data_IF_318724877155
#
_entry.id   IF_318724877155
#
_cell.length_a   1.000
_cell.length_b   1.000
_cell.length_c   1.000
_cell.angle_alpha   90.00
_cell.angle_beta   90.00
_cell.angle_gamma   90.00
#
_symmetry.space_group_name_H-M   'P 1'
#
loop_
_entity.id
_entity.type
_entity.pdbx_description
1 polymer ?
#
# COMPACT_ATOMS: atom_id res chain seq x y z
N UNK A 1 47.30 -57.78 -7.41
CA UNK A 1 46.63 -57.37 -8.86
C UNK A 1 45.17 -57.05 -8.46
N UNK A 2 44.79 -55.81 -7.90
CA UNK A 2 43.25 -55.46 -7.27
C UNK A 2 42.92 -55.10 -8.82
N UNK A 3 41.95 -55.79 -9.51
CA UNK A 3 40.73 -55.29 -10.74
C UNK A 3 40.49 -54.47 -9.85
N UNK A 4 40.44 -52.33 -10.13
CA UNK A 4 39.17 -51.99 -9.72
C UNK A 4 38.20 -52.10 -11.48
N UNK A 5 37.05 -52.12 -10.53
CA UNK A 5 35.40 -52.46 -11.30
C UNK A 5 35.00 -50.75 -11.52
N UNK A 6 35.21 -49.60 -12.36
CA UNK A 6 34.10 -48.70 -12.10
C UNK A 6 33.24 -48.92 -13.01
N UNK A 7 31.92 -48.85 -11.69
CA UNK A 7 30.91 -48.64 -12.23
C UNK A 7 30.24 -47.09 -12.57
N UNK A 8 30.02 -47.06 -13.75
CA UNK A 8 29.23 -46.03 -14.35
C UNK A 8 27.61 -45.86 -13.86
N UNK A 9 27.58 -44.83 -13.19
CA UNK A 9 26.05 -44.50 -13.43
C UNK A 9 25.86 -43.83 -14.25
N UNK A 10 24.88 -43.92 -14.90
CA UNK A 10 24.34 -43.15 -15.73
C UNK A 10 23.24 -42.70 -15.01
N UNK A 11 23.05 -41.68 -14.33
CA UNK A 11 22.17 -40.70 -14.39
C UNK A 11 20.69 -40.75 -15.41
N UNK A 12 19.58 -41.37 -15.48
CA UNK A 12 18.86 -41.46 -16.71
C UNK A 12 17.82 -39.82 -16.35
N UNK A 13 18.01 -38.73 -16.91
CA UNK A 13 17.18 -37.63 -16.55
C UNK A 13 15.97 -38.45 -17.34
N UNK A 14 14.62 -38.55 -16.47
CA UNK A 14 13.39 -38.55 -16.94
C UNK A 14 12.95 -37.66 -17.43
N UNK A 15 13.25 -37.25 -19.12
CA UNK A 15 12.01 -35.99 -19.34
C UNK A 15 10.46 -35.75 -19.10
N UNK A 16 10.82 -35.93 -17.90
CA UNK A 16 8.93 -35.37 -17.00
C UNK A 16 8.18 -35.03 -17.99
N UNK A 17 7.59 -35.29 -19.01
CA UNK A 17 6.48 -34.60 -19.48
C UNK A 17 5.70 -34.34 -18.86
N UNK A 18 5.27 -33.00 -18.03
CA UNK A 18 3.75 -33.00 -17.66
C UNK A 18 3.17 -33.18 -18.66
N UNK A 19 2.41 -34.11 -17.84
CA UNK A 19 0.45 -34.56 -18.93
C UNK A 19 -0.12 -33.48 -19.05
N UNK A 20 -0.60 -33.04 -20.19
CA UNK A 20 -1.78 -31.87 -20.80
C UNK A 20 -2.95 -33.07 -20.81
N UNK A 21 -3.99 -32.77 -20.25
CA UNK A 21 -4.95 -33.27 -20.09
C UNK A 21 -6.55 -32.89 -20.91
N UNK A 22 -7.28 -33.06 -20.71
CA UNK A 22 -8.67 -32.30 -21.24
C UNK A 22 -9.36 -31.12 -19.98
N UNK A 23 -9.29 -30.54 -20.65
CA UNK A 23 -10.05 -29.21 -19.42
C UNK A 23 -10.71 -29.61 -18.19
N UNK A 24 -12.01 -30.80 -18.53
CA UNK A 24 -12.67 -31.15 -18.14
C UNK A 24 -12.46 -32.11 -16.95
N UNK A 25 -11.41 -33.00 -17.40
CA UNK A 25 -10.89 -33.95 -16.63
C UNK A 25 -9.74 -33.71 -15.58
N UNK A 26 -9.63 -32.46 -15.70
CA UNK A 26 -8.56 -32.14 -14.21
C UNK A 26 -9.00 -32.28 -12.80
N UNK A 27 -8.70 -32.89 -12.01
CA UNK A 27 -9.43 -33.03 -10.69
C UNK A 27 -9.11 -32.04 -9.72
N UNK A 28 -10.08 -30.91 -9.41
CA UNK A 28 -9.43 -30.38 -8.14
C UNK A 28 -8.97 -30.47 -7.05
N UNK A 29 -8.64 -29.81 -6.39
CA UNK A 29 -8.20 -29.98 -5.14
C UNK A 29 -9.34 -29.86 -4.31
N UNK A 30 -9.73 -30.63 -3.00
CA UNK A 30 -10.06 -30.23 -2.00
C UNK A 30 -10.07 -29.28 -1.30
N UNK A 31 -10.48 -27.96 -0.95
CA UNK A 31 -10.15 -26.66 0.30
C UNK A 31 -9.74 -27.34 1.78
N UNK A 32 -8.27 -27.77 1.81
CA UNK A 32 -8.14 -27.82 3.11
C UNK A 32 -8.47 -27.14 4.35
N UNK A 33 -8.58 -27.89 5.78
CA UNK A 33 -9.27 -27.19 6.87
C UNK A 33 -7.44 -26.20 7.00
N UNK A 34 -8.16 -24.92 7.25
CA UNK A 34 -7.14 -23.60 7.45
C UNK A 34 -6.34 -24.01 8.74
N UNK A 35 -4.62 -24.12 8.74
CA UNK A 35 -3.99 -24.14 10.58
C UNK A 35 -3.63 -23.41 10.67
N UNK A 36 -2.87 -22.62 9.83
CA UNK A 36 -1.97 -21.58 9.79
C UNK A 36 -2.62 -19.83 9.99
N UNK A 37 -1.91 -19.13 10.41
CA UNK A 37 -3.00 -17.66 10.16
C UNK A 37 -2.94 -17.39 8.83
N UNK A 38 -2.15 -17.20 8.26
CA UNK A 38 -2.32 -17.24 6.36
C UNK A 38 -2.80 -17.90 6.15
N UNK A 39 -3.36 -19.23 6.57
CA UNK A 39 -4.47 -20.04 5.68
C UNK A 39 -5.66 -20.18 6.25
N UNK A 40 -5.76 -18.97 8.03
CA UNK A 40 -7.41 -18.91 8.02
C UNK A 40 -7.46 -17.52 7.34
N UNK A 41 -6.84 -16.86 7.28
CA UNK A 41 -7.06 -15.42 6.54
C UNK A 41 -7.08 -15.38 4.91
N UNK A 42 -6.68 -16.42 4.21
CA UNK A 42 -7.10 -16.47 2.69
C UNK A 42 -8.54 -17.58 2.56
N UNK A 43 -8.87 -18.21 3.67
CA UNK A 43 -10.20 -18.71 3.86
C UNK A 43 -11.21 -17.33 4.03
N UNK A 44 -10.82 -16.35 5.58
CA UNK A 44 -11.48 -15.69 5.49
C UNK A 44 -12.31 -14.45 4.54
N UNK A 45 -10.80 -14.27 3.87
CA UNK A 45 -10.98 -13.51 2.73
C UNK A 45 -10.77 -13.64 1.44
N UNK A 46 -11.41 -14.99 1.26
CA UNK A 46 -11.80 -15.23 -0.03
C UNK A 46 -13.05 -14.76 -0.48
N UNK A 47 -12.02 -14.63 -1.89
CA UNK A 47 -13.58 -13.68 -3.01
C UNK A 47 -14.75 -14.24 -3.47
N UNK A 48 -15.86 -13.58 -3.56
CA UNK A 48 -17.03 -14.43 -4.46
C UNK A 48 -16.91 -13.97 -5.76
N UNK A 49 -17.14 -15.30 -6.62
CA UNK A 49 -16.77 -14.84 -8.49
C UNK A 49 -18.02 -14.78 -8.88
N UNK A 50 -18.70 -14.06 -9.16
CA UNK A 50 -19.77 -13.96 -10.07
C UNK A 50 -19.71 -13.82 -11.43
N UNK A 51 -20.22 -14.68 -12.53
CA UNK A 51 -19.55 -15.00 -13.64
C UNK A 51 -20.84 -14.06 -14.75
N UNK A 52 -20.64 -12.99 -15.27
CA UNK A 52 -21.56 -12.30 -16.32
C UNK A 52 -21.12 -12.90 -17.65
N UNK A 53 -19.98 -12.93 -18.00
CA UNK A 53 -19.72 -13.43 -19.64
C UNK A 53 -18.58 -14.18 -19.44
N UNK A 54 -18.18 -15.04 -20.27
CA UNK A 54 -17.15 -15.60 -20.44
C UNK A 54 -17.39 -17.23 -20.48
N UNK A 55 -16.32 -17.83 -19.95
CA UNK A 55 -15.99 -19.05 -19.50
C UNK A 55 -15.88 -19.47 -17.81
N UNK A 56 -16.90 -20.55 -17.18
CA UNK A 56 -16.46 -20.36 -16.11
C UNK A 56 -15.27 -21.02 -15.64
N UNK A 57 -15.03 -21.28 -14.08
CA UNK A 57 -13.32 -21.15 -13.88
C UNK A 57 -13.67 -22.75 -13.13
N UNK A 58 -12.31 -23.18 -14.01
CA UNK A 58 -11.74 -24.74 -14.13
C UNK A 58 -10.26 -25.06 -13.42
N UNK A 59 -10.04 -26.07 -12.71
CA UNK A 59 -8.71 -26.81 -12.36
C UNK A 59 -7.73 -26.48 -13.32
N UNK A 60 -6.79 -25.70 -13.06
CA UNK A 60 -5.72 -25.50 -13.97
C UNK A 60 -4.99 -26.65 -14.38
N UNK A 61 -4.68 -27.76 -12.98
CA UNK A 61 -3.33 -28.56 -12.51
C UNK A 61 -4.02 -29.15 -11.29
N UNK A 62 -3.47 -31.08 -11.48
CA UNK A 62 -4.30 -31.65 -10.71
C UNK A 62 -3.40 -32.47 -9.90
N UNK A 63 -3.49 -33.15 -8.84
CA UNK A 63 -2.59 -34.12 -7.80
C UNK A 63 -1.27 -34.41 -8.11
N UNK A 64 -1.34 -34.42 -9.21
CA UNK A 64 -0.31 -35.27 -10.13
C UNK A 64 0.52 -34.77 -11.46
N UNK A 65 0.49 -33.59 -11.22
CA UNK A 65 0.89 -32.45 -11.77
C UNK A 65 0.07 -32.52 -13.33
N UNK A 66 -0.82 -32.99 -13.89
CA UNK A 66 -1.44 -32.98 -15.22
C UNK A 66 -1.92 -31.96 -15.29
N UNK A 67 -1.85 -30.91 -16.29
CA UNK A 67 -2.29 -29.60 -16.65
C UNK A 67 -3.65 -29.50 -17.57
N UNK A 68 -4.45 -28.58 -17.33
CA UNK A 68 -5.32 -28.46 -18.27
C UNK A 68 -4.77 -28.13 -19.89
N UNK A 69 -5.38 -28.83 -20.66
CA UNK A 69 -5.40 -28.38 -22.51
C UNK A 69 -6.08 -27.54 -22.95
N UNK A 70 -6.56 -27.13 -22.33
CA UNK A 70 -7.73 -26.00 -22.34
C UNK A 70 -8.68 -25.92 -23.70
N UNK A 71 -9.50 -24.71 -23.47
CA UNK A 71 -10.18 -24.81 -24.99
C UNK A 71 -9.68 -23.98 -26.27
N UNK A 72 -10.19 -24.22 -26.79
CA UNK A 72 -9.55 -23.77 -28.76
C UNK A 72 -10.48 -22.39 -28.49
N UNK A 73 -9.70 -21.49 -28.49
CA UNK A 73 -10.15 -19.84 -28.61
C UNK A 73 -11.22 -19.62 -30.08
N UNK A 74 -12.12 -20.62 -30.00
CA UNK A 74 -13.05 -20.22 -31.17
C UNK A 74 -14.50 -21.07 -31.04
N UNK A 75 -15.53 -20.43 -31.11
CA UNK A 75 -17.20 -20.62 -31.18
C UNK A 75 -17.37 -19.92 -30.41
N UNK A 76 -18.75 -20.04 -29.66
CA UNK A 76 -19.34 -18.79 -28.38
C UNK A 76 -18.42 -18.73 -27.24
N UNK A 77 -18.75 -17.31 -26.38
CA UNK A 77 -17.93 -16.89 -25.55
C UNK A 77 -17.89 -18.40 -24.85
N UNK A 78 -19.09 -18.43 -24.15
CA UNK A 78 -19.03 -19.57 -23.22
C UNK A 78 -19.30 -21.14 -23.70
N UNK A 79 -18.91 -21.41 -24.90
CA UNK A 79 -19.02 -22.55 -25.62
C UNK A 79 -18.12 -23.50 -24.71
N UNK A 80 -18.88 -24.66 -24.63
CA UNK A 80 -17.97 -25.95 -23.60
C UNK A 80 -17.03 -25.79 -22.49
N UNK A 81 -17.58 -24.81 -21.96
CA UNK A 81 -16.81 -24.49 -20.64
C UNK A 81 -17.87 -23.43 -19.51
N UNK A 82 -19.27 -24.60 -19.46
CA UNK A 82 -19.94 -23.72 -18.58
C UNK A 82 -19.95 -24.25 -17.26
N UNK A 83 -18.72 -25.15 -16.86
CA UNK A 83 -18.63 -24.98 -15.24
C UNK A 83 -17.80 -26.68 -15.55
N UNK A 84 -16.78 -27.27 -14.82
CA UNK A 84 -16.28 -28.88 -14.48
C UNK A 84 -17.38 -29.47 -13.71
N UNK A 85 -17.83 -30.98 -14.45
CA UNK A 85 -18.50 -31.83 -13.65
C UNK A 85 -17.26 -31.54 -12.13
N UNK A 86 -16.45 -31.94 -12.26
CA UNK A 86 -15.31 -32.76 -11.10
C UNK A 86 -15.63 -31.24 -9.90
N UNK A 87 -15.62 -29.87 -10.37
CA UNK A 87 -15.91 -28.67 -9.81
C UNK A 87 -14.92 -27.51 -9.97
N UNK A 88 -14.71 -26.45 -9.71
CA UNK A 88 -14.49 -25.57 -10.14
C UNK A 88 -12.93 -25.07 -8.80
N UNK A 89 -12.18 -24.46 -9.10
CA UNK A 89 -10.86 -24.41 -8.29
C UNK A 89 -10.41 -22.65 -8.19
N UNK A 90 -10.07 -22.16 -7.40
CA UNK A 90 -9.42 -20.70 -7.00
C UNK A 90 -8.07 -21.37 -6.40
N UNK A 91 -7.08 -20.83 -6.62
CA UNK A 91 -5.73 -20.96 -6.31
C UNK A 91 -5.54 -19.83 -5.52
N UNK A 92 -4.51 -19.79 -4.10
CA UNK A 92 -3.95 -18.24 -3.86
C UNK A 92 -2.00 -18.78 -3.61
N UNK A 93 -1.67 -17.59 -3.29
CA UNK A 93 -0.63 -17.66 -2.98
C UNK A 93 -0.48 -15.84 -1.95
N UNK A 94 0.30 -15.87 -0.85
CA UNK A 94 0.58 -14.81 0.29
C UNK A 94 2.07 -14.66 0.07
N UNK A 95 2.26 -13.53 0.92
CA UNK A 95 3.56 -13.12 1.45
C UNK A 95 3.48 -11.72 2.07
N UNK A 96 4.50 -11.37 2.87
CA UNK A 96 4.39 -9.99 2.86
C UNK A 96 4.91 -8.85 1.65
N UNK A 97 4.88 -7.87 1.54
CA UNK A 97 4.50 -7.02 0.34
C UNK A 97 4.38 -5.69 0.89
N UNK A 98 5.96 -4.85 1.47
CA UNK A 98 5.79 -3.88 2.31
C UNK A 98 5.43 -4.03 3.55
N UNK A 99 4.51 -3.33 3.86
CA UNK A 99 3.54 -3.36 5.27
C UNK A 99 2.59 -4.49 4.76
N UNK A 100 1.90 -4.61 4.20
CA UNK A 100 1.16 -4.97 3.98
C UNK A 100 0.82 -6.59 3.59
N UNK A 101 -0.04 -7.74 4.09
CA UNK A 101 -0.11 -8.74 3.88
C UNK A 101 -0.61 -8.93 3.08
N UNK A 102 0.09 -9.54 1.56
CA UNK A 102 -0.90 -9.50 0.37
C UNK A 102 -1.26 -11.13 0.35
N UNK A 103 -2.45 -11.08 -0.13
CA UNK A 103 -2.78 -12.50 -0.89
C UNK A 103 -3.47 -12.22 -2.27
N UNK A 104 -2.95 -13.24 -3.27
CA UNK A 104 -2.99 -13.14 -4.48
C UNK A 104 -4.16 -14.17 -4.05
N UNK A 105 -5.54 -14.20 -4.88
CA UNK A 105 -6.14 -15.53 -5.79
C UNK A 105 -6.50 -15.61 -7.16
N UNK A 106 -6.26 -16.27 -7.76
CA UNK A 106 -6.12 -16.92 -9.09
C UNK A 106 -7.23 -17.85 -9.58
N UNK A 107 -8.17 -17.38 -10.83
CA UNK A 107 -8.77 -18.07 -11.46
C UNK A 107 -8.14 -18.62 -13.08
N UNK A 108 -8.73 -19.63 -13.53
CA UNK A 108 -7.98 -20.47 -14.46
C UNK A 108 -9.52 -20.59 -15.32
N UNK A 109 -9.27 -19.85 -16.52
CA UNK A 109 -10.46 -20.07 -17.52
C UNK A 109 -9.74 -21.03 -18.75
N UNK A 110 -10.24 -22.23 -19.68
CA UNK A 110 -10.13 -23.28 -20.18
C UNK A 110 -9.83 -22.11 -21.63
N UNK A 111 -10.43 -20.98 -22.19
CA UNK A 111 -10.75 -20.22 -23.17
C UNK A 111 -10.48 -18.46 -22.83
N UNK A 112 -10.22 -17.70 -23.53
CA UNK A 112 -10.85 -16.40 -23.87
C UNK A 112 -11.36 -16.33 -24.97
N UNK A 113 -12.08 -15.05 -25.11
CA UNK A 113 -12.95 -14.72 -26.64
C UNK A 113 -13.30 -12.96 -26.66
N UNK A 114 -12.84 -12.48 -26.85
CA UNK A 114 -12.69 -10.72 -27.90
C UNK A 114 -13.89 -10.89 -28.85
N UNK A 115 -14.64 -9.98 -28.25
CA UNK A 115 -15.72 -10.17 -29.06
C UNK A 115 -16.12 -8.15 -29.25
N UNK A 116 -15.27 -7.29 -30.10
CA UNK A 116 -15.73 -6.48 -30.50
C UNK A 116 -16.11 -5.97 -31.50
N UNK A 117 -17.14 -5.68 -31.82
CA UNK A 117 -18.05 -5.85 -33.07
C UNK A 117 -17.94 -6.90 -34.29
N UNK A 118 -17.35 -6.43 -35.54
CA UNK A 118 -17.04 -7.49 -36.20
C UNK A 118 -16.31 -8.16 -36.06
N UNK A 119 -14.88 -7.85 -34.63
CA UNK A 119 -13.85 -8.71 -35.03
C UNK A 119 -13.79 -9.71 -33.48
N UNK A 120 -13.77 -10.75 -33.79
CA UNK A 120 -13.53 -12.18 -33.09
C UNK A 120 -12.05 -12.63 -32.82
N UNK A 121 -11.55 -12.77 -31.90
CA UNK A 121 -10.08 -13.08 -31.42
C UNK A 121 -10.61 -13.95 -30.08
N UNK A 122 -10.26 -15.60 -30.10
CA UNK A 122 -10.03 -16.29 -29.27
C UNK A 122 -8.24 -16.69 -28.68
N UNK A 123 -8.62 -16.91 -27.77
CA UNK A 123 -6.82 -17.59 -27.01
C UNK A 123 -7.59 -18.57 -26.40
N UNK A 124 -6.09 -19.60 -26.56
CA UNK A 124 -6.38 -20.52 -25.49
C UNK A 124 -5.75 -20.49 -24.19
N UNK A 125 -6.60 -20.89 -23.10
CA UNK A 125 -6.16 -20.44 -22.02
C UNK A 125 -6.61 -19.01 -21.59
N UNK A 126 -6.74 -18.99 -19.96
CA UNK A 126 -6.79 -17.35 -20.04
C UNK A 126 -6.59 -17.89 -18.02
N UNK A 127 -6.16 -16.66 -17.44
CA UNK A 127 -5.69 -16.42 -16.05
C UNK A 127 -6.00 -14.77 -15.33
N UNK A 128 -7.00 -14.76 -14.04
CA UNK A 128 -7.01 -13.75 -14.12
C UNK A 128 -7.04 -13.61 -12.99
N UNK A 129 -6.63 -12.51 -11.99
CA UNK A 129 -5.98 -12.59 -10.57
C UNK A 129 -6.44 -11.35 -9.71
N UNK A 130 -6.80 -11.30 -8.26
CA UNK A 130 -7.02 -10.75 -7.78
C UNK A 130 -5.95 -10.55 -6.37
N UNK A 131 -5.43 -9.13 -6.27
CA UNK A 131 -4.95 -9.31 -5.13
C UNK A 131 -5.55 -8.53 -3.63
N UNK A 132 -5.56 -8.80 -2.82
CA UNK A 132 -6.27 -8.41 -1.62
C UNK A 132 -5.01 -8.40 -0.52
N UNK A 133 -5.27 -6.90 -0.33
CA UNK A 133 -4.35 -6.18 1.00
C UNK A 133 -4.75 -6.31 2.14
N UNK A 134 -4.17 -6.73 3.51
CA UNK A 134 -4.61 -6.15 4.58
C UNK A 134 -3.57 -5.80 5.89
N UNK A 135 -3.93 -4.82 6.32
CA UNK A 135 -2.89 -4.53 7.60
C UNK A 135 -3.47 -5.64 8.54
N UNK A 136 -2.46 -5.08 9.92
CA UNK A 136 -2.19 -6.65 10.47
C UNK A 136 -3.02 -5.88 11.67
N UNK A 137 -2.75 -4.79 12.31
CA UNK A 137 -3.78 -4.45 13.70
C UNK A 137 -4.94 -3.16 13.02
N UNK A 138 -5.88 -3.60 13.48
CA UNK A 138 -6.88 -3.52 14.22
C UNK A 138 -8.19 -3.86 13.26
N UNK A 139 -8.44 -5.19 13.23
CA UNK A 139 -9.68 -5.59 13.02
C UNK A 139 -10.07 -5.40 11.58
N UNK A 140 -9.44 -6.26 10.86
CA UNK A 140 -9.87 -6.43 9.10
C UNK A 140 -10.46 -5.24 7.86
N UNK A 141 -9.46 -4.53 7.85
CA UNK A 141 -9.51 -3.41 6.32
C UNK A 141 -8.69 -4.74 5.46
N UNK A 142 -9.79 -4.64 4.14
CA UNK A 142 -9.65 -5.19 3.14
C UNK A 142 -9.24 -4.17 1.84
N UNK A 143 -7.91 -4.03 1.03
CA UNK A 143 -8.43 -3.22 -0.26
C UNK A 143 -8.13 -4.01 -1.23
N UNK A 144 -8.70 -3.68 -2.33
CA UNK A 144 -8.93 -4.91 -3.64
C UNK A 144 -8.04 -4.11 -4.95
N UNK A 145 -7.19 -4.34 -5.01
CA UNK A 145 -6.69 -3.23 -6.02
C UNK A 145 -6.11 -4.24 -7.47
N UNK A 146 -7.32 -4.24 -8.08
CA UNK A 146 -7.35 -4.06 -9.56
C UNK A 146 -8.24 -3.03 -10.49
N UNK A 147 -8.66 -1.99 -9.62
CA UNK A 147 -9.15 -0.82 -10.49
C UNK A 147 -10.19 -0.27 -9.10
N UNK A 148 -10.23 1.36 -8.82
CA UNK A 148 -10.79 1.74 -7.79
C UNK A 148 -12.07 1.81 -7.44
N UNK A 149 -12.71 1.72 -6.30
CA UNK A 149 -14.02 1.27 -6.41
C UNK A 149 -14.94 2.73 -6.59
N UNK A 150 -15.91 2.56 -7.13
CA UNK A 150 -16.78 3.70 -7.58
C UNK A 150 -18.06 3.88 -5.99
N UNK A 151 -17.86 2.41 -5.35
CA UNK A 151 -18.80 2.43 -4.33
C UNK A 151 -18.61 1.72 -2.88
N UNK A 152 -18.55 2.17 -1.93
CA UNK A 152 -18.58 1.53 -1.09
C UNK A 152 -19.15 0.04 -0.14
N UNK A 153 -19.62 -0.33 -1.02
CA UNK A 153 -20.32 -1.61 -0.79
C UNK A 153 -19.82 -2.80 -1.33
N UNK A 154 -18.47 -3.21 -1.87
CA UNK A 154 -17.41 -4.24 -2.38
C UNK A 154 -17.22 -5.51 -1.20
N UNK A 155 -17.74 -5.06 -0.27
CA UNK A 155 -17.01 -5.53 0.99
C UNK A 155 -18.68 -6.83 1.85
N UNK A 156 -18.71 -7.82 1.24
CA UNK A 156 -19.72 -8.28 2.62
C UNK A 156 -18.81 -8.61 3.78
N UNK A 157 -18.98 -8.13 5.22
CA UNK A 157 -17.72 -8.21 6.12
C UNK A 157 -16.86 -8.49 5.68
N UNK A 158 -15.59 -9.41 5.35
CA UNK A 158 -14.56 -9.64 4.71
C UNK A 158 -14.18 -10.48 3.82
N UNK A 159 -15.10 -10.21 3.27
CA UNK A 159 -15.20 -10.97 1.84
C UNK A 159 -15.27 -10.16 0.62
N UNK A 160 -14.25 -9.80 -0.22
CA UNK A 160 -14.53 -9.53 -1.55
C UNK A 160 -15.45 -9.99 -2.26
N UNK A 161 -16.21 -9.09 -3.17
CA UNK A 161 -17.36 -9.13 -4.16
C UNK A 161 -16.79 -8.94 -5.70
N UNK A 162 -16.52 -9.83 -6.84
CA UNK A 162 -15.72 -9.77 -7.58
C UNK A 162 -17.01 -10.32 -9.05
N UNK A 163 -16.77 -9.65 -10.03
CA UNK A 163 -17.65 -10.11 -11.38
C UNK A 163 -16.45 -10.22 -12.05
N UNK A 164 -16.29 -11.57 -13.05
CA UNK A 164 -15.58 -11.97 -14.53
C UNK A 164 -16.42 -11.07 -15.62
N UNK A 165 -16.23 -10.82 -16.18
CA UNK A 165 -16.80 -9.98 -17.33
C UNK A 165 -15.84 -9.19 -18.40
N UNK A 166 -16.73 -9.04 -19.86
CA UNK A 166 -16.01 -8.51 -20.36
C UNK A 166 -15.95 -6.82 -20.32
N UNK A 167 -14.40 -6.11 -20.93
CA UNK A 167 -13.71 -5.20 -20.89
C UNK A 167 -14.36 -4.19 -22.13
N UNK A 168 -13.41 -3.06 -21.72
CA UNK A 168 -13.66 -1.58 -23.14
C UNK A 168 -13.26 -2.54 -24.00
N UNK A 169 -11.79 -3.12 -23.93
CA UNK A 169 -11.22 -3.76 -25.84
C UNK A 169 -11.98 -5.31 -25.70
N UNK A 170 -12.82 -5.94 -24.59
CA UNK A 170 -14.11 -7.13 -25.12
C UNK A 170 -13.23 -8.34 -24.42
N UNK A 171 -11.93 -8.18 -23.70
CA UNK A 171 -11.36 -9.22 -23.32
C UNK A 171 -12.43 -9.63 -22.07
N UNK A 172 -12.13 -10.47 -21.42
CA UNK A 172 -12.54 -10.90 -20.03
C UNK A 172 -11.83 -10.63 -18.64
N UNK A 173 -11.73 -9.56 -17.88
CA UNK A 173 -10.92 -9.64 -16.61
C UNK A 173 -11.79 -9.66 -15.26
N UNK A 174 -11.35 -9.60 -14.27
CA UNK A 174 -12.28 -9.16 -12.95
C UNK A 174 -12.49 -8.07 -12.72
N UNK A 175 -13.70 -7.47 -12.41
CA UNK A 175 -14.04 -6.57 -11.59
C UNK A 175 -14.08 -6.64 -10.50
N UNK A 176 -14.51 -5.76 -9.64
CA UNK A 176 -15.07 -5.67 -8.26
C UNK A 176 -16.55 -5.35 -8.30
N UNK A 177 -17.55 -5.59 -7.65
CA UNK A 177 -19.01 -6.40 -7.91
C UNK A 177 -19.89 -5.85 -6.78
N UNK A 178 -20.69 -5.64 -6.69
CA UNK A 178 -22.40 -5.90 -5.50
C UNK A 178 -22.51 -7.03 -5.64
N UNK A 179 -22.56 -7.80 -7.11
CA UNK A 179 -23.18 -8.80 -7.25
C UNK A 179 -22.89 -10.13 -6.48
N UNK A 180 -23.96 -11.04 -5.92
CA UNK A 180 -23.50 -12.48 -5.27
C UNK A 180 -22.92 -13.23 -6.59
N UNK A 181 -21.70 -14.13 -5.74
CA UNK A 181 -20.74 -14.50 -6.38
C UNK A 181 -20.43 -16.41 -5.65
N UNK A 182 -20.30 -16.87 -6.83
CA UNK A 182 -20.63 -18.73 -6.40
C UNK A 182 -18.16 -18.71 -5.54
N UNK A 183 -18.59 -19.62 -4.42
CA UNK A 183 -17.05 -19.80 -3.83
C UNK A 183 -16.65 -20.92 -4.85
N UNK A 184 -15.19 -20.86 -5.07
CA UNK A 184 -14.48 -22.04 -5.21
C UNK A 184 -13.51 -22.36 -4.38
N UNK A 185 -13.42 -23.99 -4.60
CA UNK A 185 -12.85 -24.75 -3.43
C UNK A 185 -10.88 -24.06 -3.59
N UNK A 186 -10.29 -23.39 -2.29
CA UNK A 186 -9.12 -22.78 -2.43
C UNK A 186 -8.27 -23.60 -2.36
N UNK A 187 -6.85 -23.42 -2.53
CA UNK A 187 -5.54 -24.38 -2.78
C UNK A 187 -4.77 -23.21 -2.68
N UNK A 188 -4.01 -22.94 -1.68
CA UNK A 188 -2.66 -22.36 -1.78
C UNK A 188 -1.47 -23.26 -2.61
N UNK A 189 -0.79 -22.38 -2.42
CA UNK A 189 0.80 -22.78 -3.12
C UNK A 189 1.43 -23.41 -2.15
N UNK A 190 1.68 -23.35 -0.65
CA UNK A 190 2.15 -24.15 -0.15
C UNK A 190 1.80 -25.34 0.02
N UNK A 191 -0.07 -26.04 0.17
CA UNK A 191 -0.80 -26.74 -0.25
C UNK A 191 -0.58 -27.57 -1.19
N UNK A 192 -0.13 -27.32 -2.01
CA UNK A 192 -0.25 -28.03 -3.18
C UNK A 192 0.95 -29.42 -3.15
N UNK A 193 0.43 -29.80 -4.20
CA UNK A 193 1.96 -31.24 -4.03
C UNK A 193 2.92 -30.51 -5.01
N UNK A 194 4.22 -31.19 -4.70
CA UNK A 194 5.71 -30.90 -5.16
C UNK A 194 4.81 -30.84 -7.17
N UNK A 195 4.54 -31.96 -7.52
CA UNK A 195 4.31 -32.36 -8.87
C UNK A 195 3.41 -30.72 -9.49
N UNK A 196 2.00 -30.56 -8.88
CA UNK A 196 1.43 -29.46 -9.27
C UNK A 196 2.21 -28.18 -8.79
N UNK A 197 2.95 -28.07 -7.99
CA UNK A 197 4.16 -26.51 -8.16
C UNK A 197 4.77 -26.99 -9.27
N UNK A 198 5.46 -27.50 -9.62
CA UNK A 198 6.69 -28.00 -10.77
C UNK A 198 5.54 -28.00 -11.92
N UNK A 199 4.39 -28.40 -11.97
CA UNK A 199 4.18 -28.11 -13.30
C UNK A 199 3.36 -26.77 -13.49
N UNK A 200 2.70 -26.32 -12.48
CA UNK A 200 2.69 -24.25 -12.56
C UNK A 200 3.34 -23.67 -12.74
N UNK A 201 4.92 -24.21 -12.52
CA UNK A 201 6.11 -23.94 -12.73
C UNK A 201 6.76 -23.48 -14.07
N UNK A 202 6.49 -24.63 -14.62
CA UNK A 202 7.17 -24.70 -16.18
C UNK A 202 6.28 -24.81 -16.90
N UNK A 203 4.77 -25.11 -16.87
CA UNK A 203 3.75 -25.45 -18.31
C UNK A 203 3.39 -23.91 -18.91
N UNK A 204 3.59 -23.90 -20.45
CA UNK A 204 3.29 -22.85 -21.32
C UNK A 204 1.71 -23.07 -21.30
N UNK A 205 0.91 -21.88 -20.73
CA UNK A 205 -0.58 -21.73 -20.93
C UNK A 205 -0.72 -20.87 -22.22
N UNK A 206 -0.02 -20.82 -23.03
CA UNK A 206 -0.27 -19.85 -24.47
C UNK A 206 0.24 -18.66 -23.89
N UNK A 207 -0.72 -17.81 -24.47
CA UNK A 207 -0.59 -16.40 -23.87
C UNK A 207 -0.84 -16.14 -22.68
N UNK A 208 -1.23 -17.04 -22.13
CA UNK A 208 -1.80 -16.52 -20.65
C UNK A 208 -0.51 -17.05 -20.01
N UNK A 209 0.00 -16.80 -18.67
CA UNK A 209 0.45 -17.21 -17.24
C UNK A 209 0.25 -17.05 -15.93
N UNK A 210 0.20 -17.77 -15.25
CA UNK A 210 0.14 -18.24 -14.03
C UNK A 210 0.53 -17.20 -13.02
N UNK A 211 -0.27 -16.74 -12.66
CA UNK A 211 -0.41 -14.98 -11.68
C UNK A 211 0.87 -15.48 -10.22
N UNK A 212 0.67 -16.42 -10.20
CA UNK A 212 1.39 -17.12 -8.73
C UNK A 212 2.52 -17.84 -8.57
N UNK A 213 3.32 -18.48 -9.89
CA UNK A 213 4.17 -18.90 -9.40
C UNK A 213 5.87 -17.79 -9.16
N UNK A 214 6.76 -18.43 -9.58
CA UNK A 214 7.67 -17.42 -8.66
C UNK A 214 8.31 -16.81 -9.89
N UNK A 215 8.42 -17.15 -11.41
CA UNK A 215 8.33 -16.04 -12.12
C UNK A 215 7.52 -14.58 -11.89
N UNK A 216 6.41 -14.58 -11.85
CA UNK A 216 5.10 -13.46 -12.17
C UNK A 216 4.71 -13.10 -10.93
N UNK A 217 4.89 -13.35 -9.44
CA UNK A 217 4.13 -13.42 -8.35
C UNK A 217 4.54 -12.24 -7.96
N UNK A 218 5.78 -11.97 -7.47
CA UNK A 218 6.07 -10.64 -7.08
C UNK A 218 5.82 -9.75 -8.05
N UNK A 219 6.16 -9.37 -9.64
CA UNK A 219 5.64 -8.51 -10.59
C UNK A 219 4.58 -8.31 -10.33
N UNK A 220 2.88 -9.22 -10.16
CA UNK A 220 1.78 -8.84 -9.97
C UNK A 220 1.34 -8.10 -8.42
N UNK A 221 2.20 -8.70 -7.98
CA UNK A 221 1.94 -7.68 -6.73
C UNK A 221 2.18 -6.59 -6.61
N UNK A 222 3.59 -5.94 -7.26
CA UNK A 222 3.98 -4.94 -7.56
C UNK A 222 2.99 -4.42 -8.43
N UNK A 223 2.63 -4.43 -9.85
CA UNK A 223 1.24 -4.36 -10.27
C UNK A 223 0.10 -3.72 -9.42
N UNK A 224 -0.03 -4.88 -8.81
CA UNK A 224 -1.08 -4.22 -7.53
C UNK A 224 -1.11 -3.17 -6.12
N UNK A 225 0.15 -2.59 -6.79
CA UNK A 225 0.52 -1.54 -5.36
C UNK A 225 0.77 -0.11 -6.13
N UNK A 226 0.08 0.73 -5.41
CA UNK A 226 0.51 1.90 -6.56
C UNK A 226 2.14 2.34 -5.81
N UNK A 227 2.69 2.83 -7.00
CA UNK A 227 4.38 3.25 -6.92
C UNK A 227 4.01 4.55 -5.66
N UNK A 228 5.34 5.00 -4.65
CA UNK A 228 5.42 5.98 -4.32
C UNK A 228 5.57 7.16 -5.17
N UNK A 229 5.80 7.06 -6.00
CA UNK A 229 5.95 8.33 -7.57
C UNK A 229 4.52 8.43 -7.78
N UNK A 230 3.59 7.75 -8.40
CA UNK A 230 2.11 7.53 -8.63
C UNK A 230 0.86 7.74 -7.77
N UNK A 231 1.44 8.33 -6.67
CA UNK A 231 0.11 9.01 -5.27
C UNK A 231 0.23 9.92 -6.36
N UNK A 232 -1.39 10.02 -6.69
CA UNK A 232 -1.88 11.55 -7.41
C UNK A 232 -2.11 12.41 -5.89
N UNK A 233 -1.25 13.75 -5.96
CA UNK A 233 -1.51 14.85 -4.76
C UNK A 233 -3.07 15.45 -4.76
N UNK A 234 -3.70 15.59 -4.08
CA UNK A 234 -4.98 16.73 -3.95
C UNK A 234 -4.26 18.42 -4.16
N UNK A 235 -5.28 19.17 -5.08
CA UNK A 235 -5.08 20.43 -5.32
C UNK A 235 -5.27 20.87 -4.15
N UNK A 236 -4.64 21.57 -4.04
CA UNK A 236 -4.85 22.81 -2.67
C UNK A 236 -6.58 23.52 -2.65
N UNK A 237 -7.11 23.20 -1.94
CA UNK A 237 -8.64 23.48 -2.04
C UNK A 237 -9.00 25.00 -1.94
N UNK A 238 -9.87 25.99 -2.16
CA UNK A 238 -9.78 27.08 -2.21
C UNK A 238 -10.77 27.32 -1.05
N UNK A 239 -10.53 28.01 0.20
CA UNK A 239 -10.71 28.22 1.41
C UNK A 239 -12.13 28.84 2.00
N UNK A 240 -13.00 28.46 2.19
CA UNK A 240 -14.28 28.48 2.80
C UNK A 240 -14.03 29.10 4.26
N UNK A 241 -13.93 28.21 4.74
CA UNK A 241 -13.75 28.69 6.70
C UNK A 241 -13.01 29.64 6.74
N UNK A 242 -13.16 30.03 7.97
CA UNK A 242 -11.58 30.92 8.79
C UNK A 242 -11.08 30.05 9.31
N UNK A 243 -11.09 28.82 9.93
CA UNK A 243 -9.88 27.37 9.83
C UNK A 243 -9.25 27.25 9.11
N UNK A 244 -9.66 27.07 7.34
CA UNK A 244 -8.89 26.78 6.37
C UNK A 244 -8.28 28.11 5.88
N UNK A 245 -9.12 29.12 6.28
CA UNK A 245 -8.57 30.50 5.49
C UNK A 245 -7.10 30.49 6.67
N UNK A 246 -7.07 30.50 7.71
CA UNK A 246 -5.90 30.65 8.70
C UNK A 246 -5.42 29.25 8.30
N UNK A 247 -5.29 28.04 8.35
CA UNK A 247 -4.01 26.90 8.07
C UNK A 247 -3.61 27.48 5.93
N UNK A 248 -4.31 28.02 5.29
CA UNK A 248 -3.83 28.34 3.85
C UNK A 248 -2.51 29.90 4.47
N UNK A 249 -3.24 30.45 5.39
CA UNK A 249 -2.57 32.06 5.73
C UNK A 249 -1.04 31.97 6.35
N UNK A 250 -1.08 30.90 7.31
CA UNK A 250 -0.20 30.94 8.05
C UNK A 250 0.95 29.10 7.78
N UNK A 251 0.76 28.79 6.57
CA UNK A 251 1.51 27.54 5.85
C UNK A 251 2.73 28.02 6.11
N UNK A 252 3.75 27.16 6.20
CA UNK A 252 5.01 27.22 6.33
C UNK A 252 5.64 26.99 5.00
N UNK A 253 7.16 27.38 5.06
CA UNK A 253 7.55 27.34 3.55
C UNK A 253 8.74 26.01 4.44
N UNK A 254 8.85 25.19 3.34
CA UNK A 254 10.04 23.80 3.54
C UNK A 254 11.07 24.23 2.66
N UNK A 255 12.54 23.95 3.42
CA UNK A 255 13.46 23.79 2.46
C UNK A 255 14.39 22.62 2.22
N UNK A 256 14.48 22.11 1.48
CA UNK A 256 14.91 20.57 1.54
C UNK A 256 16.69 20.61 1.47
N UNK A 257 17.39 20.17 2.54
CA UNK A 257 18.94 20.85 2.44
C UNK A 257 19.69 19.33 2.17
N UNK A 258 18.64 18.53 2.30
CA UNK A 258 19.38 16.92 2.14
C UNK A 258 18.08 15.59 2.49
N UNK A 259 18.34 14.42 2.27
CA UNK A 259 17.13 13.44 2.04
C UNK A 259 16.93 13.71 0.57
N UNK A 260 15.69 12.97 0.93
CA UNK A 260 14.03 12.78 -0.29
C UNK A 260 13.35 14.73 0.00
N UNK A 261 12.62 14.92 -1.60
CA UNK A 261 12.26 16.01 -1.23
C UNK A 261 10.12 15.37 -0.57
N UNK A 262 9.59 16.09 -0.51
CA UNK A 262 8.27 15.64 0.25
C UNK A 262 7.54 15.13 -0.94
N UNK A 263 6.70 13.91 -0.81
CA UNK A 263 5.87 13.48 -1.81
C UNK A 263 4.50 13.52 -1.45
N UNK A 264 3.23 13.13 -2.14
CA UNK A 264 1.54 12.72 -1.99
C UNK A 264 1.82 11.21 -0.71
N UNK A 265 1.57 11.13 0.23
CA UNK A 265 1.23 9.81 0.95
C UNK A 265 0.16 8.82 0.59
N UNK A 266 -0.94 9.58 0.01
CA UNK A 266 -2.89 8.56 -0.37
C UNK A 266 -3.44 9.73 -1.50
N UNK A 267 -3.83 9.24 -2.14
CA UNK A 267 -4.93 9.94 -2.91
C UNK A 267 -6.19 9.58 -2.82
N UNK A 268 -6.68 10.10 -3.75
CA UNK A 268 -8.42 10.59 -3.63
C UNK A 268 -9.39 9.15 -3.22
N UNK A 269 -8.79 8.27 -3.43
CA UNK A 269 -9.29 6.47 -3.43
C UNK A 269 -8.79 6.07 -1.98
N UNK A 270 -8.17 6.53 -1.42
CA UNK A 270 -7.44 5.96 -0.23
C UNK A 270 -6.08 4.89 -0.65
N UNK A 271 -5.60 4.70 -1.84
CA UNK A 271 -4.06 4.48 -2.19
C UNK A 271 -2.83 5.05 -1.44
N UNK A 272 -2.18 4.20 -0.40
CA UNK A 272 -1.33 4.60 -0.18
C UNK A 272 0.44 4.50 -1.09
N UNK A 273 1.03 5.10 -1.04
CA UNK A 273 2.30 5.14 -1.27
C UNK A 273 3.04 4.10 -0.78
N UNK A 274 3.57 2.99 -1.84
CA UNK A 274 4.44 1.78 -0.84
C UNK A 274 6.15 2.12 -0.10
N UNK A 275 6.35 3.30 -0.39
CA UNK A 275 7.94 4.22 -0.55
C UNK A 275 8.62 4.07 -1.01
N UNK A 276 9.61 4.53 -0.67
CA UNK A 276 11.12 3.84 -1.55
C UNK A 276 11.83 2.55 -1.08
N UNK A 277 12.82 1.76 -1.19
CA UNK A 277 13.64 0.76 -0.73
C UNK A 277 14.68 1.49 0.13
N UNK A 278 15.26 1.30 1.16
CA UNK A 278 15.65 1.94 2.24
C UNK A 278 17.02 1.73 1.94
N UNK A 279 17.74 1.67 0.50
CA UNK A 279 18.90 1.47 0.17
C UNK A 279 19.60 2.75 -0.89
N UNK A 280 20.96 2.57 -1.02
CA UNK A 280 21.73 3.98 -1.76
C UNK A 280 21.60 5.44 -1.35
N UNK A 281 22.12 6.23 -2.32
CA UNK A 281 22.16 7.79 -1.16
C UNK A 281 20.57 8.06 -0.58
N UNK A 282 20.84 9.17 0.13
CA UNK A 282 19.62 9.37 0.62
C UNK A 282 18.73 10.23 0.23
N UNK A 283 18.86 10.84 -0.93
CA UNK A 283 17.97 11.82 -2.09
C UNK A 283 18.20 10.99 -3.46
N UNK A 284 18.30 9.82 -3.86
CA UNK A 284 18.59 8.89 -4.83
C UNK A 284 16.75 8.16 -5.29
N UNK A 285 16.33 8.21 -5.99
CA UNK A 285 15.13 8.56 -6.87
C UNK A 285 13.85 9.08 -5.69
N UNK A 286 14.35 10.17 -5.23
CA UNK A 286 13.36 11.09 -4.37
C UNK A 286 13.29 12.20 -4.70
N UNK A 287 13.95 12.61 -5.59
CA UNK A 287 14.27 14.30 -5.71
C UNK A 287 12.82 15.23 -6.15
N UNK A 288 11.83 14.45 -5.59
CA UNK A 288 10.45 15.22 -6.39
C UNK A 288 9.46 14.39 -7.43
N UNK A 289 8.34 14.50 -6.98
CA UNK A 289 7.18 14.04 -7.79
C UNK A 289 7.17 14.88 -9.10
N UNK A 290 6.36 13.82 -10.23
CA UNK A 290 6.19 14.66 -11.47
C UNK A 290 4.82 14.78 -11.00
N UNK A 291 4.11 14.52 -10.61
CA UNK A 291 2.71 14.76 -9.86
C UNK A 291 2.60 15.72 -9.17
N UNK A 292 3.31 16.90 -8.58
CA UNK A 292 3.91 17.67 -7.64
C UNK A 292 3.83 16.86 -6.38
N UNK A 293 3.93 17.69 -4.95
CA UNK A 293 4.11 17.00 -3.83
C UNK A 293 3.10 17.50 -2.87
N UNK A 294 2.72 17.26 -1.77
CA UNK A 294 2.01 17.06 -0.77
C UNK A 294 2.29 17.92 0.42
N UNK A 295 1.41 18.47 1.58
CA UNK A 295 1.32 19.04 2.98
C UNK A 295 0.23 18.15 3.30
N UNK A 296 0.51 18.15 4.64
CA UNK A 296 -0.73 17.54 5.49
C UNK A 296 -0.92 18.53 6.46
N UNK A 297 -2.52 19.16 6.54
CA UNK A 297 -2.99 20.10 7.82
C UNK A 297 -3.87 19.16 8.81
N UNK A 298 -3.83 19.89 9.79
CA UNK A 298 -4.91 19.53 10.99
C UNK A 298 -5.38 20.45 11.94
N UNK A 299 -6.01 20.98 12.38
CA UNK A 299 -6.07 22.53 13.48
C UNK A 299 -7.51 22.12 14.61
N UNK A 300 -6.86 22.47 15.30
CA UNK A 300 -8.04 22.44 16.54
C UNK A 300 -7.52 23.53 17.52
N UNK A 301 -8.43 23.52 18.79
CA UNK A 301 -8.18 24.29 20.13
C UNK A 301 -7.40 23.55 20.98
N UNK A 302 -6.41 23.84 21.41
CA UNK A 302 -5.57 22.87 22.51
C UNK A 302 -5.11 23.61 23.94
N UNK A 303 -5.28 23.43 24.79
CA UNK A 303 -4.92 24.33 26.13
C UNK A 303 -5.16 25.98 25.58
N UNK A 304 -6.77 26.62 25.28
CA UNK A 304 -6.84 28.06 24.89
C UNK A 304 -6.00 28.94 23.65
N UNK A 305 -5.50 27.51 23.13
CA UNK A 305 -4.80 28.25 21.91
C UNK A 305 -4.92 27.82 20.66
N UNK A 306 -5.10 28.23 19.26
CA UNK A 306 -5.63 27.56 18.07
C UNK A 306 -4.11 26.93 17.84
N UNK A 307 -4.04 25.43 17.77
CA UNK A 307 -3.04 24.91 16.90
C UNK A 307 -3.53 24.65 15.33
N UNK A 308 -2.52 24.29 15.10
CA UNK A 308 -2.10 24.03 13.18
C UNK A 308 -1.09 23.46 13.41
N UNK A 309 -0.84 21.87 12.77
CA UNK A 309 -0.20 20.80 12.18
C UNK A 309 -0.02 20.73 10.98
N UNK A 310 1.09 21.08 10.51
CA UNK A 310 1.66 20.64 9.25
C UNK A 310 2.39 19.62 9.26
N UNK A 311 2.06 18.73 8.22
CA UNK A 311 3.22 16.89 8.30
C UNK A 311 3.29 17.22 6.73
N UNK A 312 4.59 16.32 6.46
CA UNK A 312 5.24 16.12 5.43
C UNK A 312 5.62 14.80 5.13
N UNK A 313 5.34 13.86 4.25
CA UNK A 313 5.99 12.62 4.08
C UNK A 313 7.06 12.37 2.95
N UNK A 314 7.77 11.43 3.51
CA UNK A 314 8.70 11.51 2.54
C UNK A 314 9.04 9.62 2.11
N UNK A 315 9.24 9.34 0.58
CA UNK A 315 9.26 7.92 0.46
C UNK A 315 10.26 7.52 1.48
N UNK A 316 11.08 7.24 1.86
CA UNK A 316 12.44 6.78 2.77
C UNK A 316 13.35 8.07 3.75
N UNK A 317 13.67 7.64 4.61
CA UNK A 317 15.03 8.29 5.56
C UNK A 317 15.97 7.05 5.18
N UNK A 318 17.25 7.76 5.33
CA UNK A 318 18.75 7.24 5.18
C UNK A 318 19.55 7.72 5.93
N UNK A 319 19.72 7.03 7.06
CA UNK A 319 21.06 7.75 8.32
C UNK A 319 22.28 7.82 7.34
N UNK A 320 23.21 8.68 7.20
CA UNK A 320 24.20 8.58 6.31
C UNK A 320 25.40 9.39 7.52
N UNK A 321 26.11 8.82 8.14
CA UNK A 321 27.17 8.83 8.98
C UNK A 321 28.46 8.29 9.32
N UNK A 322 29.39 8.82 8.22
CA UNK A 322 30.57 7.61 7.92
C UNK A 322 30.07 6.70 7.30
N UNK A 323 30.55 5.16 7.65
CA UNK A 323 30.18 4.33 7.16
C UNK A 323 29.07 3.23 7.77
N UNK A 324 28.82 3.90 8.00
CA UNK A 324 26.90 3.49 8.86
C UNK A 324 26.20 4.02 7.76
N UNK A 325 25.44 3.15 6.73
CA UNK A 325 23.99 3.42 6.31
C UNK A 325 23.40 2.71 6.37
N UNK A 326 22.40 3.08 7.27
CA UNK A 326 20.87 2.35 7.91
C UNK A 326 19.45 3.31 7.10
N UNK A 327 18.78 2.46 6.15
CA UNK A 327 17.62 3.03 5.87
C UNK A 327 16.28 2.73 6.54
N UNK A 328 15.56 3.58 6.22
CA UNK A 328 14.20 3.50 7.09
C UNK A 328 13.20 3.65 5.89
N UNK A 329 12.05 2.68 5.24
CA UNK A 329 10.79 3.11 4.41
C UNK A 329 9.88 3.79 5.05
N UNK A 330 9.45 4.93 4.59
CA UNK A 330 8.81 5.91 4.72
C UNK A 330 9.54 7.01 5.55
N UNK A 331 9.39 8.20 6.05
CA UNK A 331 9.43 9.38 6.79
C UNK A 331 8.19 10.24 6.93
N UNK A 332 8.16 10.79 8.55
CA UNK A 332 7.11 12.06 8.79
C UNK A 332 7.93 12.09 9.35
N UNK A 333 7.52 14.16 9.12
CA UNK A 333 7.82 15.10 9.94
C UNK A 333 6.85 16.17 10.20
N UNK A 334 6.74 16.91 10.70
CA UNK A 334 5.76 17.79 11.17
C UNK A 334 6.18 19.10 12.00
N UNK A 335 5.19 20.23 11.54
CA UNK A 335 5.77 21.49 12.63
C UNK A 335 4.00 21.82 12.93
N UNK A 336 3.96 22.18 14.27
CA UNK A 336 2.88 22.58 15.18
C UNK A 336 3.08 24.43 15.37
N UNK A 337 2.23 24.94 14.61
CA UNK A 337 1.89 26.75 14.44
C UNK A 337 1.01 26.75 15.78
N UNK A 338 0.96 27.64 16.53
CA UNK A 338 0.34 27.67 17.74
C UNK A 338 -0.35 29.67 17.57
N UNK A 339 -1.61 29.52 17.33
CA UNK A 339 -1.77 30.94 17.78
C UNK A 339 -2.61 31.62 18.78
N UNK A 340 -2.97 32.65 18.65
CA UNK A 340 -3.99 33.12 20.05
C UNK A 340 -5.37 32.64 19.31
N UNK A 341 -6.27 33.15 18.58
CA UNK A 341 -7.10 32.75 18.00
C UNK A 341 -7.16 33.37 16.86
N UNK A 342 -8.19 32.26 16.01
CA UNK A 342 -7.64 31.89 14.26
C UNK A 342 -9.09 33.44 13.98
N UNK A 343 -10.05 33.66 14.02
CA UNK A 343 -11.24 34.57 14.56
C UNK A 343 -11.03 36.12 14.56
N UNK A 344 -9.40 36.01 14.85
CA UNK A 344 -8.69 37.38 14.67
C UNK A 344 -8.60 37.66 13.29
N UNK A 345 -9.07 39.51 12.93
CA UNK A 345 -8.23 39.88 11.79
C UNK A 345 -6.61 40.00 11.60
N UNK A 346 -5.82 39.62 12.75
CA UNK A 346 -4.33 39.91 12.68
C UNK A 346 -4.39 38.57 14.01
N UNK A 347 -4.51 37.12 13.84
CA UNK A 347 -4.33 36.43 14.35
C UNK A 347 -2.26 36.12 14.90
N UNK A 348 -1.79 36.10 15.92
CA UNK A 348 -0.54 36.26 16.42
C UNK A 348 -0.18 34.79 16.63
N UNK A 349 0.81 34.47 15.89
CA UNK A 349 1.63 33.14 16.07
C UNK A 349 2.15 33.13 17.52
N UNK A 350 2.31 32.63 18.38
CA UNK A 350 2.59 32.58 20.16
C UNK A 350 3.68 31.69 20.38
N UNK A 351 3.22 30.55 19.55
CA UNK A 351 5.12 29.74 19.36
C UNK A 351 5.06 28.82 18.11
N UNK A 352 6.32 27.73 17.92
CA UNK A 352 6.33 27.05 17.22
C UNK A 352 7.10 25.65 17.40
N UNK A 353 6.64 24.60 17.06
CA UNK A 353 6.95 23.47 17.47
C UNK A 353 7.21 22.48 16.22
N UNK A 354 8.87 22.22 16.03
CA UNK A 354 8.81 21.31 15.15
C UNK A 354 9.21 19.90 15.54
N UNK A 355 8.94 18.62 14.80
CA UNK A 355 9.29 17.44 15.04
C UNK A 355 10.65 17.13 15.20
N UNK A 356 11.05 16.01 15.81
CA UNK A 356 12.13 15.27 16.26
C UNK A 356 11.79 13.79 16.39
N UNK A 357 13.20 13.14 16.37
CA UNK A 357 12.81 11.66 16.36
C UNK A 357 11.51 11.52 17.65
N UNK A 358 10.82 10.24 17.64
CA UNK A 358 9.79 9.96 17.76
C UNK A 358 8.24 11.04 18.24
N UNK A 359 7.99 11.29 19.55
CA UNK A 359 7.37 11.75 20.11
C UNK A 359 7.81 13.48 20.41
N UNK A 360 8.89 13.72 19.95
CA UNK A 360 10.13 14.57 20.70
C UNK A 360 9.67 16.17 19.80
N UNK A 361 9.84 17.13 19.97
CA UNK A 361 9.17 18.62 19.54
C UNK A 361 10.53 19.78 20.21
N UNK A 362 11.10 20.94 19.01
CA UNK A 362 11.63 21.59 19.78
C UNK A 362 11.13 22.64 19.13
N UNK A 363 10.32 23.53 20.75
CA UNK A 363 9.60 24.11 21.01
C UNK A 363 10.44 25.74 20.88
N UNK A 364 9.75 27.10 19.91
CA UNK A 364 10.19 28.26 19.86
C UNK A 364 9.23 29.33 20.39
N UNK A 365 8.85 29.84 21.26
CA UNK A 365 7.95 30.55 22.32
C UNK A 365 8.85 31.79 22.90
N UNK A 366 8.39 33.56 21.87
CA UNK A 366 7.72 33.34 20.92
C UNK A 366 8.74 33.06 19.52
N UNK A 367 8.46 32.66 18.59
CA UNK A 367 9.42 32.62 17.23
C UNK A 367 9.91 33.76 17.42
N UNK A 368 11.08 33.17 16.75
CA UNK A 368 12.20 34.27 16.49
C UNK A 368 11.89 35.01 14.90
N UNK A 369 12.16 36.13 14.72
CA UNK A 369 11.63 36.67 13.51
C UNK A 369 12.27 36.43 12.42
N UNK A 370 13.68 36.08 12.29
CA UNK A 370 14.69 35.54 11.62
C UNK A 370 14.14 34.12 10.87
N UNK A 371 13.26 33.42 11.86
CA UNK A 371 12.47 32.14 11.02
C UNK A 371 10.70 32.09 10.89
N UNK A 372 10.58 33.52 10.60
CA UNK A 372 9.23 33.95 10.35
C UNK A 372 9.20 35.01 9.51
N UNK A 373 8.43 34.60 7.72
CA UNK A 373 7.81 35.85 7.63
C UNK A 373 7.05 36.55 7.51
N UNK A 374 7.07 37.97 8.00
CA UNK A 374 5.65 38.88 8.37
C UNK A 374 4.57 38.42 9.17
N UNK A 375 5.31 37.78 10.16
CA UNK A 375 4.74 37.41 11.41
C UNK A 375 3.88 36.33 11.13
N UNK A 376 3.91 35.36 9.94
CA UNK A 376 2.85 34.57 9.69
C UNK A 376 3.24 33.28 8.83
N UNK A 377 4.61 33.39 8.11
CA UNK A 377 5.37 31.94 7.58
C UNK A 377 6.12 31.59 8.35
N UNK A 378 5.90 30.20 9.10
CA UNK A 378 7.06 30.06 9.56
C UNK A 378 7.99 29.15 8.59
N UNK A 379 9.40 29.33 8.54
CA UNK A 379 10.76 28.95 7.42
C UNK A 379 10.99 27.66 8.35
N UNK A 380 10.90 26.43 8.13
CA UNK A 380 11.54 25.37 8.35
C UNK A 380 12.46 24.31 7.32
N UNK A 381 13.43 24.08 7.49
CA UNK A 381 14.62 22.65 6.64
C UNK A 381 13.88 21.43 7.35
N UNK A 382 14.09 21.01 6.44
CA UNK A 382 14.60 18.89 6.48
C UNK A 382 15.77 19.11 5.70
N UNK A 383 16.69 18.66 6.84
CA UNK A 383 17.83 18.24 6.63
C UNK A 383 18.37 17.05 7.73
N UNK A 384 19.67 16.25 7.91
CA UNK A 384 20.44 15.59 8.33
C UNK A 384 20.80 15.88 10.07
N UNK A 385 20.20 15.61 10.77
CA UNK A 385 20.55 15.72 12.10
C UNK A 385 21.89 15.38 12.55
N UNK A 386 22.37 15.31 14.41
CA UNK A 386 23.75 15.30 14.24
C UNK A 386 24.03 13.70 14.37
N UNK A 387 22.95 12.53 14.33
CA UNK A 387 22.78 11.32 14.39
C UNK A 387 22.63 10.63 12.46
N UNK A 388 22.35 11.93 11.76
CA UNK A 388 22.31 11.56 11.00
C UNK A 388 20.91 11.22 10.25
N UNK A 389 19.86 11.26 10.61
CA UNK A 389 19.09 10.85 10.34
C UNK A 389 18.13 11.79 9.82
N UNK A 390 17.28 12.74 9.36
CA UNK A 390 16.40 13.35 8.71
C UNK A 390 15.47 13.76 9.57
N UNK A 391 15.40 15.07 9.76
CA UNK A 391 14.30 15.57 10.59
C UNK A 391 13.81 17.14 10.28
N UNK A 392 12.55 17.72 10.73
CA UNK A 392 12.88 19.38 10.61
C UNK A 392 13.25 20.04 12.07
N UNK A 393 13.75 21.25 10.88
CA UNK A 393 14.49 22.33 11.81
C UNK A 393 13.72 23.92 11.58
N UNK A 394 13.46 24.51 12.88
CA UNK A 394 13.52 26.04 12.10
C UNK A 394 14.62 26.39 11.39
N UNK A 395 14.27 27.03 10.53
CA UNK A 395 15.19 28.20 9.42
C UNK A 395 15.13 29.56 9.19
N UNK A 396 16.34 29.98 8.45
CA UNK A 396 16.33 31.10 8.02
C UNK A 396 16.20 31.57 7.03
N UNK A 397 16.06 30.83 6.27
CA UNK A 397 15.77 30.79 4.85
C UNK A 397 14.24 30.56 4.29
N UNK A 398 13.22 31.03 3.42
CA UNK A 398 12.36 30.77 2.84
C UNK A 398 12.57 29.21 1.83
N UNK A 399 11.58 28.40 1.86
CA UNK A 399 11.83 27.46 1.25
C UNK A 399 10.68 27.11 -0.04
N UNK A 400 10.54 25.77 -0.48
CA UNK A 400 9.10 25.57 -1.60
C UNK A 400 8.14 25.47 -0.57
N UNK A 401 6.87 25.40 -1.03
CA UNK A 401 5.03 25.66 -0.86
C UNK A 401 4.90 23.84 -1.26
N UNK A 402 4.22 23.16 -0.90
CA UNK A 402 3.60 22.44 -1.31
C UNK A 402 2.18 22.80 -1.25
N UNK A 403 1.36 22.19 -2.16
CA UNK A 403 -0.08 22.16 -1.57
C UNK A 403 -0.88 21.54 -0.63
N UNK A 404 -1.59 22.61 0.34
CA UNK A 404 -2.28 21.99 1.55
C UNK A 404 -3.43 21.15 1.15
N UNK A 405 -4.00 19.79 2.06
CA UNK A 405 -5.03 19.21 2.14
C UNK A 405 -5.38 19.24 3.64
N UNK A 406 -6.04 19.93 3.80
CA UNK A 406 -6.61 19.89 5.63
C UNK A 406 -7.36 17.85 5.97
N UNK A 407 -7.24 17.69 6.76
CA UNK A 407 -7.48 16.20 7.05
C UNK A 407 -9.38 16.51 7.03
N UNK A 408 -9.70 17.52 7.76
CA UNK A 408 -11.51 18.30 7.26
C UNK A 408 -11.79 17.68 5.64
N UNK A 409 -10.90 18.10 4.64
CA UNK A 409 -10.98 18.27 3.70
C UNK A 409 -10.55 16.74 2.44
N UNK A 410 -9.82 15.81 3.16
CA UNK A 410 -9.84 14.66 2.71
C UNK A 410 -11.33 13.57 1.98
N UNK A 411 -11.01 13.11 1.16
CA UNK A 411 -12.29 12.14 1.19
C UNK A 411 -12.30 10.98 2.49
N UNK A 412 -13.23 9.97 2.50
CA UNK A 412 -13.53 9.56 3.52
C UNK A 412 -12.37 8.44 3.48
N UNK A 413 -12.32 7.89 2.03
CA UNK A 413 -11.01 6.77 1.36
C UNK A 413 -9.67 7.35 2.11
N UNK A 414 -9.71 8.17 1.79
CA UNK A 414 -8.52 9.15 2.38
C UNK A 414 -7.76 9.19 3.54
N UNK A 415 -9.31 9.53 4.58
CA UNK A 415 -8.78 9.81 5.73
C UNK A 415 -8.80 8.05 6.54
N UNK A 416 -9.40 7.12 6.36
CA UNK A 416 -9.81 5.58 6.59
C UNK A 416 -8.01 4.81 6.21
N UNK A 417 -7.91 5.39 4.82
CA UNK A 417 -6.19 5.23 4.98
C UNK A 417 -5.18 5.59 5.71
N UNK A 418 -5.20 7.00 6.41
CA UNK A 418 -4.43 7.52 6.90
C UNK A 418 -4.15 7.09 8.45
N UNK A 419 -5.41 6.94 8.88
CA UNK A 419 -5.97 5.85 10.01
C UNK A 419 -5.40 4.75 10.32
N UNK A 420 -5.69 4.08 9.11
CA UNK A 420 -4.75 1.92 9.60
C UNK A 420 -3.72 2.23 8.49
N UNK A 421 -3.10 3.17 7.65
CA UNK A 421 -1.87 2.72 6.75
C UNK A 421 -0.86 2.33 7.66
N UNK A 422 0.32 0.99 7.77
CA UNK A 422 1.89 1.18 8.61
C UNK A 422 2.41 1.78 8.00
N UNK A 423 3.07 2.83 8.22
CA UNK A 423 4.39 3.19 7.48
C UNK A 423 5.60 2.70 8.16
N UNK A 424 5.43 1.60 8.60
CA UNK A 424 6.62 1.13 9.37
C UNK A 424 7.10 1.20 11.10
N UNK A 425 7.65 0.64 11.77
CA UNK A 425 7.73 0.97 13.17
C UNK A 425 8.30 2.10 13.43
N UNK A 426 8.83 3.32 12.51
CA UNK A 426 9.66 4.73 12.82
C UNK A 426 8.82 5.73 12.12
N UNK A 427 8.12 5.91 11.39
CA UNK A 427 7.20 6.25 10.65
C UNK A 427 5.44 6.11 10.98
N UNK A 428 4.94 7.52 11.64
CA UNK A 428 3.40 7.68 12.25
C UNK A 428 2.62 8.38 11.34
N UNK A 429 1.65 8.67 11.05
CA UNK A 429 1.19 9.54 10.89
C UNK A 429 0.63 10.10 11.73
N UNK A 430 1.17 12.06 12.00
CA UNK A 430 1.13 12.66 13.25
C UNK A 430 0.02 13.35 13.46
N UNK A 431 -1.03 13.31 12.33
CA UNK A 431 -2.68 14.20 12.62
C UNK A 431 -3.65 13.75 12.31
N UNK A 432 -3.37 12.05 12.46
CA UNK A 432 -4.70 11.02 12.45
C UNK A 432 -5.28 11.09 13.98
N UNK A 433 -5.96 10.43 13.75
CA UNK A 433 -7.27 10.40 15.47
C UNK A 433 -6.15 9.80 16.61
N UNK A 434 -5.40 8.86 16.14
CA UNK A 434 -4.66 8.23 16.99
C UNK A 434 -3.39 9.22 17.67
N UNK A 435 -2.87 10.07 16.78
CA UNK A 435 -1.72 10.24 17.18
C UNK A 435 -1.61 12.24 17.37
N UNK A 436 -2.96 13.08 17.11
CA UNK A 436 -2.90 14.57 16.94
C UNK A 436 -2.75 15.10 18.14
N UNK A 437 -3.42 14.52 19.16
CA UNK A 437 -3.88 15.32 20.31
C UNK A 437 -2.50 14.90 21.34
N UNK A 438 -1.98 13.55 21.18
CA UNK A 438 -0.65 13.39 21.94
C UNK A 438 0.02 13.90 21.47
N UNK A 439 0.49 14.41 20.37
CA UNK A 439 1.77 14.93 19.58
C UNK A 439 1.43 16.46 19.79
N UNK A 440 0.23 17.08 20.28
CA UNK A 440 -0.14 18.31 20.34
C UNK A 440 0.52 18.58 21.56
N UNK A 441 0.00 17.53 22.60
CA UNK A 441 0.46 17.64 23.82
C UNK A 441 2.15 17.67 24.10
N UNK A 442 2.55 17.10 23.57
CA UNK A 442 4.12 16.84 23.32
C UNK A 442 4.86 18.06 22.77
N UNK A 443 4.22 18.72 21.34
CA UNK A 443 4.22 20.11 21.25
C UNK A 443 3.91 21.11 21.60
N UNK A 444 3.63 21.14 22.75
CA UNK A 444 3.08 22.24 23.89
C UNK A 444 4.29 21.90 25.15
N UNK A 445 4.62 21.10 25.13
CA UNK A 445 5.47 20.08 26.71
C UNK A 445 6.89 20.84 26.85
N UNK A 446 7.31 21.37 27.66
CA UNK A 446 9.19 21.31 28.22
C UNK A 446 8.92 20.37 29.50
N UNK A 447 10.36 19.59 29.13
CA UNK A 447 10.75 18.53 29.90
C UNK A 447 11.82 18.49 30.58
N UNK A 448 11.74 18.98 32.22
CA UNK A 448 13.08 19.38 32.96
C UNK A 448 13.30 18.16 33.10
N UNK A 449 14.65 17.06 32.90
CA UNK A 449 15.30 16.41 33.80
C UNK A 449 15.87 16.88 35.37
N UNK A 450 15.21 16.26 36.57
CA UNK A 450 16.01 16.51 37.69
C UNK A 450 17.55 15.45 37.72
N UNK A 451 18.05 15.44 38.57
CA UNK A 451 19.20 14.54 38.80
C UNK A 451 18.02 13.42 39.68
N UNK A 452 18.70 11.75 39.48
CA UNK A 452 17.63 10.74 39.81
C UNK A 452 17.57 10.59 41.18
N UNK A 453 17.90 11.39 42.15
CA UNK A 453 17.73 11.10 43.53
C UNK A 453 16.69 12.49 43.42
N UNK A 454 15.66 12.45 43.07
CA UNK A 454 15.09 13.58 43.55
C UNK A 454 13.55 13.85 42.56
N UNK A 455 12.89 11.97 42.20
CA UNK A 455 11.98 11.86 41.41
C UNK A 455 11.99 12.33 39.82
N UNK A 456 11.35 11.06 39.10
CA UNK A 456 11.44 11.14 37.55
C UNK A 456 11.56 12.39 36.54
N UNK A 457 11.55 12.76 35.64
CA UNK A 457 11.21 14.10 34.72
C UNK A 457 9.88 14.76 34.96
N UNK A 458 9.97 16.47 35.10
CA UNK A 458 8.51 16.66 35.35
C UNK A 458 8.32 17.32 34.10
N UNK A 459 7.54 17.67 33.62
CA UNK A 459 6.41 18.22 32.45
C UNK A 459 6.06 19.40 32.55
N UNK A 460 6.28 20.76 32.02
CA UNK A 460 5.31 21.63 32.18
C UNK A 460 4.74 22.11 30.61
N UNK A 461 3.43 22.59 30.66
CA UNK A 461 3.07 23.46 29.90
C UNK A 461 3.84 24.71 29.26
N UNK A 462 3.92 24.82 28.13
CA UNK A 462 4.06 26.15 27.78
C UNK A 462 3.62 27.33 27.90
N UNK A 463 2.49 26.98 28.33
CA UNK A 463 1.14 28.00 28.56
C UNK A 463 0.83 28.16 29.44
N UNK A 464 1.47 27.64 30.62
CA UNK A 464 1.63 28.07 32.37
C UNK A 464 2.16 29.03 32.83
#
# INVERSE_FOLDING_TARGET
>A
MIRVLAILAIAALSDFRVASIDHDEVQPFAQPEPITDAEKAAVKFKPSLAINSGCHSYPAVDAAGATSGGLKGSGPVDGDCKGPSLGSQVYSRSTWYGDKWAIMYAWYFPKDMQNVGLFKKGVRHDWVNLVVNFSIDVRYLCDVINKPPNDTHIIDGTTPKVRYDEDEEGWHTIFQSNEEGEFQDLIQWNQLTDAAREALENTKFGEASVPFNDANFENNLKDASIDYDDIQPFAQPKPITDDEKTAVKFKPSLAVKSGCHPYPVVDASGNTSVGLKNVGPPDSECGGSALGSQVYGRSMWYEDKWAIMYAWYFPKDIQNVGLIKKGVRHDWVNIVVWLDNPARVKPKVLATSVSRYGTKYIITKPPSSVNIINDTTPMVAYDGDQEGWHTIFHFYKEGEYQDLIQWEQLTDAARDALENAEFGDHATVPFNDANFKTNLKAASTYYVFRDYRYGGPISHSIWE
#
